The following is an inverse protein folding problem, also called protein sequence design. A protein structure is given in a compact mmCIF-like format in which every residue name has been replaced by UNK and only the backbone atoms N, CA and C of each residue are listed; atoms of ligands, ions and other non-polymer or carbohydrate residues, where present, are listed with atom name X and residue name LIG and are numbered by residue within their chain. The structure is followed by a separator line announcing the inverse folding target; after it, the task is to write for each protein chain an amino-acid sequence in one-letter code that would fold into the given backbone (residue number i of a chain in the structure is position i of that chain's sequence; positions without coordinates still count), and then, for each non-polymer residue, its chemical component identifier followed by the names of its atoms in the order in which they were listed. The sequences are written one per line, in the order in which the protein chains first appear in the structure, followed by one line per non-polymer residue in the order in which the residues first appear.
data_IF_520286767733
#
_entry.id   IF_520286767733
#
_cell.length_a   1.000
_cell.length_b   1.000
_cell.length_c   1.000
_cell.angle_alpha   90.00
_cell.angle_beta   90.00
_cell.angle_gamma   90.00
#
_symmetry.space_group_name_H-M   'P 1'
#
loop_
_entity.id
_entity.type
_entity.pdbx_description
1 polymer ?
#
# COMPACT_ATOMS: atom_id res chain seq x y z
N UNK A 1 -8.05 -9.59 1.38
CA UNK A 1 -7.49 -9.70 0.38
C UNK A 1 -5.56 -10.42 1.03
N UNK A 2 -5.17 -9.65 2.12
CA UNK A 2 -3.59 -10.36 2.55
C UNK A 2 -3.82 -12.13 2.86
N UNK A 3 -5.29 -12.43 3.27
CA UNK A 3 -5.41 -13.71 3.98
C UNK A 3 -5.39 -14.50 2.23
N UNK A 4 -6.13 -14.05 1.78
CA UNK A 4 -6.17 -14.51 -0.28
C UNK A 4 -4.80 -14.92 -1.02
N UNK A 5 -4.02 -13.47 -0.57
CA UNK A 5 -3.66 -13.88 -2.11
C UNK A 5 -1.79 -13.47 -1.03
N UNK A 6 -1.75 -13.31 -0.02
CA UNK A 6 -0.32 -13.15 0.99
C UNK A 6 -0.82 -13.70 1.69
N UNK A 7 -0.96 -15.76 2.32
CA UNK A 7 -1.38 -16.18 3.39
C UNK A 7 -0.05 -15.79 4.50
N UNK A 8 0.95 -15.85 3.89
CA UNK A 8 2.22 -15.43 5.09
C UNK A 8 1.95 -14.25 5.98
N UNK A 9 1.41 -13.08 5.18
CA UNK A 9 0.84 -12.05 6.42
C UNK A 9 -0.44 -11.74 7.03
N UNK A 10 -0.65 -13.18 6.82
CA UNK A 10 -2.32 -13.03 7.47
C UNK A 10 -2.14 -13.23 9.32
N UNK A 11 -1.19 -13.39 9.97
CA UNK A 11 -0.90 -13.23 11.28
C UNK A 11 -0.75 -11.71 11.32
N UNK A 12 -0.60 -10.92 10.18
CA UNK A 12 -0.42 -9.39 10.91
C UNK A 12 -1.74 -8.40 11.26
N UNK A 13 -1.91 -8.49 13.00
CA UNK A 13 -2.64 -7.57 13.56
C UNK A 13 -3.54 -6.50 12.88
N UNK A 14 -2.14 -5.33 12.48
CA UNK A 14 -2.27 -3.97 11.65
C UNK A 14 -1.33 -3.73 10.59
N UNK A 15 -1.55 -4.54 9.55
CA UNK A 15 -1.15 -4.25 8.20
C UNK A 15 -0.95 -3.08 7.62
N UNK A 16 -1.83 -2.36 7.83
CA UNK A 16 -2.00 -1.32 7.60
C UNK A 16 -1.41 0.46 8.58
N UNK A 17 -1.10 0.36 9.85
CA UNK A 17 -0.30 0.76 11.13
C UNK A 17 0.73 1.59 10.56
N UNK A 18 0.56 2.98 10.66
CA UNK A 18 1.58 4.00 10.07
C UNK A 18 2.73 4.25 10.80
N UNK A 19 2.74 3.18 11.94
CA UNK A 19 3.63 2.98 13.47
C UNK A 19 4.69 1.95 13.27
N UNK A 20 5.38 1.97 12.44
CA UNK A 20 6.39 1.60 12.43
C UNK A 20 7.58 1.49 11.89
N UNK A 21 9.13 0.81 12.14
CA UNK A 21 9.79 0.75 12.20
C UNK A 21 11.33 -0.35 11.38
N UNK A 22 12.02 0.23 10.33
CA UNK A 22 12.79 -0.53 9.79
C UNK A 22 13.86 -0.31 9.73
N UNK A 23 15.03 -1.26 9.29
CA UNK A 23 16.46 -0.93 8.96
C UNK A 23 16.65 -0.01 8.00
N UNK A 24 17.26 0.98 7.61
CA UNK A 24 17.63 2.05 6.57
C UNK A 24 18.44 0.98 5.82
N UNK A 25 19.21 0.08 5.23
CA UNK A 25 19.33 -1.04 5.11
C UNK A 25 18.55 -1.79 4.04
N UNK A 26 17.70 -2.00 4.63
CA UNK A 26 16.22 -3.15 4.18
C UNK A 26 15.52 -2.34 3.23
N UNK A 27 14.82 -0.81 3.96
CA UNK A 27 13.47 -0.17 3.33
C UNK A 27 14.79 0.68 2.11
N UNK A 28 15.84 1.28 2.09
CA UNK A 28 16.62 1.44 0.48
C UNK A 28 16.44 0.47 -0.33
N UNK A 29 16.38 -0.49 -0.02
CA UNK A 29 16.57 -1.92 -1.44
C UNK A 29 15.29 -2.05 -2.19
N UNK A 30 13.83 -1.45 -1.15
CA UNK A 30 12.25 -1.25 -1.64
C UNK A 30 11.91 -0.36 -2.68
N UNK A 31 11.05 -0.02 -3.81
CA UNK A 31 10.37 0.55 -3.85
C UNK A 31 9.13 0.93 -3.53
N UNK A 32 8.55 2.44 -3.35
CA UNK A 32 7.76 3.18 -2.71
C UNK A 32 6.55 3.16 -3.32
N UNK A 33 5.46 2.95 -2.78
CA UNK A 33 4.19 3.76 -3.09
C UNK A 33 4.23 4.71 -2.60
N UNK A 34 3.79 6.06 -2.97
CA UNK A 34 2.87 7.13 -2.90
C UNK A 34 1.47 6.83 -2.27
N UNK A 35 1.04 7.77 -1.11
CA UNK A 35 -0.23 7.76 -1.10
C UNK A 35 -0.54 6.46 0.33
N UNK A 36 -1.88 5.98 -0.06
CA UNK A 36 -2.74 4.92 1.27
C UNK A 36 -1.98 3.82 0.45
N UNK A 37 -1.30 2.93 -0.25
CA UNK A 37 -0.73 2.01 -0.82
C UNK A 37 0.48 1.56 -0.34
N UNK A 38 1.26 2.77 0.28
CA UNK A 38 2.73 2.41 1.16
C UNK A 38 3.10 1.48 2.11
N UNK A 39 2.06 1.69 3.02
CA UNK A 39 2.42 0.41 4.62
C UNK A 39 2.19 -1.47 3.23
N UNK A 40 1.01 -1.37 2.72
CA UNK A 40 0.44 -2.76 1.92
C UNK A 40 1.50 -2.89 1.17
N UNK A 41 2.47 -2.01 0.13
CA UNK A 41 3.55 -2.14 -0.64
C UNK A 41 4.95 -2.71 -0.01
N UNK A 42 5.34 -2.00 0.72
CA UNK A 42 5.97 -1.84 2.34
C UNK A 42 6.02 -3.59 2.42
N UNK A 43 4.89 -3.83 3.81
CA UNK A 43 4.61 -5.11 4.17
C UNK A 43 5.42 -6.59 2.60
N UNK A 44 4.33 -6.64 1.84
CA UNK A 44 4.71 -7.05 0.84
C UNK A 44 6.42 -7.48 0.19
N UNK A 45 6.77 -5.83 0.04
CA UNK A 45 7.99 -5.77 -0.16
C UNK A 45 8.78 -6.76 0.33
N UNK A 46 8.83 -6.29 1.33
CA UNK A 46 9.84 -6.89 2.53
C UNK A 46 9.95 -7.98 3.21
N UNK A 47 8.31 -8.93 2.80
CA UNK A 47 8.37 -10.07 2.61
C UNK A 47 8.82 -10.86 1.86
N UNK A 48 8.92 -10.87 0.48
CA UNK A 48 9.52 -10.65 -0.78
C UNK A 48 10.99 -11.19 -0.15
N UNK A 49 11.75 -9.49 -0.24
CA UNK A 49 12.59 -9.60 -0.08
C UNK A 49 13.90 -10.46 1.36
N UNK A 50 13.09 -10.03 2.28
CA UNK A 50 14.10 -10.76 3.71
C UNK A 50 13.03 -12.04 4.48
N UNK A 51 11.84 -12.39 3.78
CA UNK A 51 10.95 -13.24 4.36
C UNK A 51 10.39 -12.94 5.93
N UNK A 52 9.31 -13.62 6.49
CA UNK A 52 8.53 -13.53 7.08
C UNK A 52 9.18 -13.16 8.39
N UNK A 53 10.65 -14.11 8.76
CA UNK A 53 11.29 -14.16 9.84
C UNK A 53 12.06 -12.85 10.03
N UNK A 54 11.89 -11.89 9.02
CA UNK A 54 12.86 -10.74 9.44
C UNK A 54 11.46 -9.46 9.47
N UNK A 55 10.30 -9.91 9.83
CA UNK A 55 9.11 -9.05 10.39
C UNK A 55 9.18 -9.48 11.43
N UNK A 56 8.23 -8.65 12.74
CA UNK A 56 8.22 -8.52 13.55
C UNK A 56 6.65 -7.85 14.14
N UNK A 57 6.11 -7.57 15.33
CA UNK A 57 4.76 -6.76 15.61
C UNK A 57 5.18 -6.68 17.27
N UNK A 58 4.98 -5.54 17.79
CA UNK A 58 5.20 -5.00 18.82
C UNK A 58 3.19 -4.67 19.23
N UNK A 59 2.95 -4.71 20.44
CA UNK A 59 1.93 -4.12 21.19
C UNK A 59 2.58 -2.35 21.62
N UNK A 60 1.58 -1.37 20.84
CA UNK A 60 1.34 -0.38 21.04
C UNK A 60 0.25 -0.05 22.17
N UNK A 61 -0.14 -1.23 23.02
CA UNK A 61 -1.61 -1.10 23.50
C UNK A 61 -2.64 0.19 23.24
N UNK A 62 -2.90 1.28 23.56
CA UNK A 62 -3.99 2.42 23.17
C UNK A 62 -3.18 3.12 21.54
N UNK A 63 -3.80 2.95 20.90
CA UNK A 63 -3.96 4.23 19.71
C UNK A 63 -5.09 5.09 19.25
N UNK A 64 -5.48 5.80 19.72
CA UNK A 64 -6.42 7.01 19.55
C UNK A 64 -6.36 7.59 18.20
N UNK A 65 -6.96 7.26 17.07
CA UNK A 65 -7.04 7.87 16.05
C UNK A 65 -8.94 8.76 15.68
N UNK A 66 -8.76 9.74 14.69
CA UNK A 66 -10.14 10.22 14.35
C UNK A 66 -10.36 9.39 13.19
N UNK A 67 -11.94 9.21 13.50
CA UNK A 67 -12.34 8.45 12.58
C UNK A 67 -12.48 8.97 11.48
N UNK A 68 -12.43 8.42 9.94
CA UNK A 68 -12.49 8.95 8.81
C UNK A 68 -13.96 8.84 7.84
N UNK A 69 -14.47 9.83 7.45
CA UNK A 69 -15.68 9.16 6.74
C UNK A 69 -15.49 8.19 5.88
N UNK A 70 -16.88 8.01 5.16
CA UNK A 70 -16.78 6.50 4.32
C UNK A 70 -16.29 6.64 2.93
N UNK A 71 -16.54 7.77 2.56
CA UNK A 71 -15.97 8.45 0.83
C UNK A 71 -14.50 8.25 1.17
N UNK A 72 -13.48 9.10 2.26
CA UNK A 72 -12.14 8.68 2.45
C UNK A 72 -12.00 7.04 2.51
N UNK A 73 -12.62 6.64 3.29
CA UNK A 73 -12.14 5.21 3.36
C UNK A 73 -12.45 4.36 2.29
N UNK A 74 -13.56 4.76 1.15
CA UNK A 74 -13.56 4.09 -0.21
C UNK A 74 -12.14 4.57 -0.87
N UNK A 75 -12.28 5.18 -0.96
CA UNK A 75 -10.84 5.35 -2.37
C UNK A 75 -9.56 4.87 -1.38
N UNK A 76 -9.16 4.95 -0.16
CA UNK A 76 -8.18 4.05 0.41
C UNK A 76 -8.09 2.93 0.29
N UNK A 77 -8.98 2.04 0.43
CA UNK A 77 -9.77 0.35 0.05
C UNK A 77 -9.06 0.33 -1.56
N UNK A 78 -9.64 1.03 -2.45
CA UNK A 78 -9.26 0.97 -3.68
C UNK A 78 -8.00 1.17 -3.93
N UNK A 79 -6.87 1.91 -3.60
CA UNK A 79 -5.84 2.36 -3.53
C UNK A 79 -5.31 0.88 -3.05
N UNK A 80 -5.44 0.77 -1.96
CA UNK A 80 -4.75 -0.71 -1.23
C UNK A 80 -5.03 -1.96 -1.90
N UNK A 81 -6.55 -1.99 -2.83
CA UNK A 81 -6.81 -3.15 -3.59
C UNK A 81 -5.48 -2.62 -4.86
N UNK A 82 -5.35 -1.89 -5.51
CA UNK A 82 -4.62 -2.28 -6.90
C UNK A 82 -3.23 -2.28 -6.56
N UNK A 83 -2.63 -1.64 -5.05
CA UNK A 83 -0.98 -2.45 -4.97
C UNK A 83 -1.22 -3.60 -4.88
N UNK A 84 -1.91 -4.39 -4.17
CA UNK A 84 -1.95 -6.35 -3.58
C UNK A 84 -1.73 -6.66 -5.02
N UNK A 85 -2.70 -6.07 -6.08
CA UNK A 85 -2.90 -6.57 -7.27
C UNK A 85 -1.99 -6.45 -8.09
N UNK A 86 -1.50 -5.23 -8.27
CA UNK A 86 0.14 -4.78 -8.97
C UNK A 86 1.38 -6.03 -8.50
N UNK A 87 1.53 -5.62 -7.26
CA UNK A 87 2.40 -7.04 -6.47
C UNK A 87 1.90 -8.75 -6.92
N UNK A 88 0.99 -9.11 -6.93
CA UNK A 88 0.34 -9.88 -7.27
C UNK A 88 0.64 -10.73 -8.53
N UNK A 89 0.50 -9.68 -9.82
CA UNK A 89 0.95 -9.48 -11.13
C UNK A 89 2.19 -10.14 -11.23
N UNK A 90 3.16 -9.31 -10.65
CA UNK A 90 4.35 -9.17 -10.80
C UNK A 90 5.11 -10.73 -10.06
N UNK A 91 4.55 -10.86 -8.88
CA UNK A 91 5.11 -12.47 -8.16
C UNK A 91 4.62 -13.47 -9.01
N UNK A 92 3.47 -13.53 -9.86
CA UNK A 92 2.78 -14.59 -10.41
C UNK A 92 3.56 -14.67 -11.94
N UNK A 93 3.88 -13.82 -12.00
CA UNK A 93 4.93 -13.25 -13.71
C UNK A 93 3.46 -13.19 -14.29
N UNK A 94 1.99 -12.55 -14.58
CA UNK A 94 1.38 -12.90 -14.99
C UNK A 94 0.65 -11.43 -15.57
N UNK A 95 -0.03 -11.28 -16.20
CA UNK A 95 -0.75 -9.99 -16.56
C UNK A 95 -2.11 -10.27 -16.42
N UNK A 96 -2.69 -10.23 -15.20
CA UNK A 96 -4.08 -10.33 -14.56
C UNK A 96 -5.13 -10.27 -15.32
N UNK A 97 -5.16 -8.27 -15.56
CA UNK A 97 -6.00 -7.97 -16.35
C UNK A 97 -5.11 -6.60 -17.40
N UNK A 98 -6.04 -6.09 -18.47
CA UNK A 98 -5.79 -4.79 -18.89
C UNK A 98 -5.87 -3.80 -18.04
N UNK A 99 -4.84 -2.56 -18.21
CA UNK A 99 -4.53 -1.71 -17.12
C UNK A 99 -5.39 -1.61 -16.28
N UNK A 100 -5.14 -1.71 -14.78
CA UNK A 100 -5.77 -1.82 -13.52
C UNK A 100 -6.71 -0.44 -13.86
N UNK A 101 -8.30 -0.46 -13.57
CA UNK A 101 -8.99 0.37 -13.79
C UNK A 101 -8.23 1.51 -12.70
N UNK A 102 -8.27 2.98 -12.69
CA UNK A 102 -7.14 3.76 -12.33
C UNK A 102 -8.66 5.12 -11.71
N UNK A 103 -9.63 4.78 -11.93
CA UNK A 103 -10.90 5.61 -12.04
C UNK A 103 -11.59 4.67 -11.11
N UNK A 104 -12.59 5.53 -9.95
CA UNK A 104 -13.14 5.04 -9.07
C UNK A 104 -14.22 5.91 -9.25
N UNK A 105 -15.88 5.43 -9.31
CA UNK A 105 -17.05 6.13 -9.66
C UNK A 105 -17.39 6.27 -8.11
N UNK A 106 -17.83 7.65 -7.19
CA UNK A 106 -18.54 7.32 -6.42
C UNK A 106 -19.66 7.69 -6.04
N UNK A 107 -20.72 7.21 -5.55
CA UNK A 107 -22.14 7.59 -5.31
C UNK A 107 -21.97 8.19 -4.46
N UNK A 108 -22.48 9.57 -4.37
CA UNK A 108 -22.02 10.79 -3.20
C UNK A 108 -24.20 11.31 -3.38
N UNK A 109 -24.29 11.90 -2.29
CA UNK A 109 -25.97 12.22 -1.29
C UNK A 109 -25.45 13.65 -2.08
N UNK A 110 -26.88 14.57 -2.61
CA UNK A 110 -26.78 15.78 -2.76
C UNK A 110 -28.26 16.43 -1.77
N UNK A 111 -28.28 17.97 -1.78
CA UNK A 111 -28.94 18.48 -1.00
C UNK A 111 -30.77 17.79 -1.38
N UNK A 112 -30.98 16.94 -2.09
CA UNK A 112 -32.36 17.10 -2.31
C UNK A 112 -32.88 15.44 -2.21
N UNK A 113 -31.96 14.89 -1.35
CA UNK A 113 -31.99 13.10 -1.62
C UNK A 113 -31.52 12.68 -2.71
N UNK A 114 -31.14 13.12 -3.91
CA UNK A 114 -30.72 12.72 -5.27
C UNK A 114 -29.02 12.21 -5.25
N UNK A 115 -28.64 11.70 -5.45
CA UNK A 115 -27.25 10.79 -5.80
C UNK A 115 -26.43 11.04 -7.10
N UNK A 116 -25.64 11.98 -7.00
CA UNK A 116 -24.65 11.85 -8.32
C UNK A 116 -23.64 11.18 -8.35
N UNK A 117 -23.16 10.85 -9.34
CA UNK A 117 -21.62 9.94 -10.08
C UNK A 117 -21.01 10.81 -10.34
N UNK A 118 -19.33 10.76 -8.93
CA UNK A 118 -18.25 11.33 -9.38
C UNK A 118 -17.30 10.17 -9.90
N UNK A 119 -16.46 10.59 -10.80
CA UNK A 119 -15.38 10.10 -11.13
C UNK A 119 -14.08 10.56 -10.76
N UNK A 120 -13.18 9.70 -9.85
CA UNK A 120 -12.06 10.10 -9.54
C UNK A 120 -10.91 9.34 -10.18
N UNK A 121 -9.61 9.78 -10.41
CA UNK A 121 -8.58 9.19 -10.62
C UNK A 121 -7.82 9.03 -9.23
N UNK A 122 -7.92 7.54 -8.83
CA UNK A 122 -7.05 6.90 -8.28
C UNK A 122 -5.53 6.23 -8.47
N UNK A 123 -4.15 7.39 -8.62
CA UNK A 123 -3.40 6.54 -8.88
C UNK A 123 -2.37 6.24 -7.79
N UNK A 124 -1.75 5.39 -6.51
CA UNK A 124 -0.43 5.86 -6.03
C UNK A 124 0.24 5.45 -7.07
N UNK A 125 1.54 6.36 -7.27
CA UNK A 125 2.88 5.88 -7.67
C UNK A 125 3.81 5.52 -7.21
N UNK A 126 4.81 4.63 -7.99
CA UNK A 126 5.78 3.67 -7.17
C UNK A 126 6.75 5.05 -7.36
N UNK A 127 7.09 5.14 -6.51
CA UNK A 127 9.00 5.56 -6.49
C UNK A 127 10.13 4.34 -6.35
N UNK A 128 11.16 4.17 -7.10
CA UNK A 128 11.98 3.34 -7.31
C UNK A 128 12.70 3.28 -5.89
N UNK A 129 13.43 2.19 -5.78
CA UNK A 129 14.24 1.66 -5.12
C UNK A 129 15.20 2.90 -4.49
N UNK A 130 15.13 3.27 -3.18
CA UNK A 130 16.22 4.63 -2.92
C UNK A 130 17.11 4.35 -3.11
N UNK A 131 18.05 2.65 -2.99
CA UNK A 131 19.52 2.47 -3.23
C UNK A 131 19.91 2.70 -5.22
N UNK A 132 18.37 3.00 -5.80
CA UNK A 132 18.81 3.18 -7.46
C UNK A 132 19.04 4.60 -7.37
N UNK A 133 18.68 5.60 -6.82
CA UNK A 133 18.69 7.11 -6.76
C UNK A 133 19.84 7.46 -6.90
N UNK A 134 21.04 7.98 -7.96
CA UNK A 134 21.71 8.63 -7.79
C UNK A 134 22.67 9.07 -7.25
N UNK A 135 21.57 10.79 -6.73
CA UNK A 135 21.95 11.55 -5.44
C UNK A 135 21.74 10.98 -4.05
N UNK A 136 20.72 10.03 -3.86
CA UNK A 136 20.87 9.39 -2.76
C UNK A 136 22.61 8.08 -2.49
N UNK A 137 22.63 7.32 -3.70
CA UNK A 137 24.01 6.86 -3.69
C UNK A 137 24.74 7.83 -3.49
N UNK A 138 25.14 9.06 -4.12
CA UNK A 138 26.11 9.90 -3.36
C UNK A 138 26.36 10.37 -2.24
N UNK A 139 25.04 10.61 -1.61
CA UNK A 139 25.13 10.59 -0.15
C UNK A 139 25.40 10.21 0.82
N UNK A 140 25.45 8.90 0.30
CA UNK A 140 25.50 7.64 1.04
C UNK A 140 27.46 7.16 1.07
N UNK A 141 27.79 7.47 0.32
CA UNK A 141 28.64 7.53 -0.07
C UNK A 141 29.32 6.04 -1.42
N UNK A 142 27.86 5.65 -2.05
CA UNK A 142 27.90 4.15 -2.49
C UNK A 142 28.08 4.55 -3.86
#
# INVERSE_FOLDING_TARGET
MLNLFYPELSGMIQPLSGEYAARRVAIEQVPFFTGYGVETGLLIDLLQNHGLSALAQADLQQRVHRNQELVPLSKMAFAITQVVMQRLEERQRVRLLEPINQSMKLILPTEHDQFHLEVRQIRDHERPAMISVPEYREAMGR
#
